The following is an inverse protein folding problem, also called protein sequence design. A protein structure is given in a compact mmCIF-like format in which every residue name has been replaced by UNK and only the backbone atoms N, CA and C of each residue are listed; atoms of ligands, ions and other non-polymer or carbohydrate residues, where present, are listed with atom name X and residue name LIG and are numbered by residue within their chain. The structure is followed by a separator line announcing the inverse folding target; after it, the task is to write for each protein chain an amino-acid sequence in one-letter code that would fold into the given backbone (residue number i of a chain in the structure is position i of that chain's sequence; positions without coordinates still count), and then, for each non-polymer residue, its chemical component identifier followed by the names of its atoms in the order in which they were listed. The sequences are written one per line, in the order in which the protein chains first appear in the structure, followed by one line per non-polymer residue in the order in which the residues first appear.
data_IF_390772841331
#
_entry.id   IF_390772841331
#
_cell.length_a   1.000
_cell.length_b   1.000
_cell.length_c   1.000
_cell.angle_alpha   90.00
_cell.angle_beta   90.00
_cell.angle_gamma   90.00
#
_symmetry.space_group_name_H-M   'P 1'
#
loop_
_entity.id
_entity.type
_entity.pdbx_description
1 polymer ?
#
# COMPACT_ATOMS: atom_id res chain seq x y z
N UNK A 1 7.32 24.17 -3.01
CA UNK A 1 6.24 24.31 -2.27
C UNK A 1 6.54 23.61 -1.11
N UNK A 2 6.52 24.44 0.40
CA UNK A 2 7.11 24.15 1.60
C UNK A 2 5.70 23.37 2.59
N UNK A 3 4.50 23.96 2.15
CA UNK A 3 3.59 23.66 2.68
C UNK A 3 2.33 22.48 2.48
N UNK A 4 2.89 21.58 1.73
CA UNK A 4 2.41 20.10 1.68
C UNK A 4 1.14 19.91 0.85
N UNK A 5 -0.07 19.29 1.14
CA UNK A 5 -0.80 19.26 0.40
C UNK A 5 -2.09 19.68 0.62
N UNK A 6 -2.73 20.88 -0.06
CA UNK A 6 -3.85 21.32 0.37
C UNK A 6 -5.20 20.11 -0.80
N UNK A 7 -6.15 20.07 0.79
CA UNK A 7 -7.09 19.18 0.91
C UNK A 7 -8.20 19.33 -0.64
N UNK A 8 -8.34 20.86 -0.01
CA UNK A 8 -9.63 21.60 -0.52
C UNK A 8 -9.09 21.77 -2.37
N UNK A 9 -7.91 21.88 -2.66
CA UNK A 9 -7.81 22.61 -3.82
C UNK A 9 -7.39 21.10 -4.59
N UNK A 10 -6.67 20.05 -4.31
CA UNK A 10 -6.11 18.59 -4.82
C UNK A 10 -6.93 17.53 -4.57
N UNK A 11 -7.56 17.64 -3.52
CA UNK A 11 -8.52 16.38 -2.60
C UNK A 11 -7.29 15.75 -1.85
N UNK A 12 -8.07 14.60 -1.69
CA UNK A 12 -7.44 13.72 -0.50
C UNK A 12 -6.58 12.99 -1.37
N UNK A 13 -5.37 12.12 -0.88
CA UNK A 13 -4.24 11.45 -1.16
C UNK A 13 -4.91 10.08 -2.17
N UNK A 14 -4.51 9.18 -3.28
CA UNK A 14 -5.27 8.80 -3.63
C UNK A 14 -4.63 7.51 -2.72
N UNK A 15 -5.33 6.21 -2.70
CA UNK A 15 -5.07 5.15 -2.49
C UNK A 15 -5.38 3.84 -3.06
N UNK A 16 -3.71 4.23 -3.61
CA UNK A 16 -3.72 2.98 -5.17
C UNK A 16 -4.06 2.22 -4.97
N UNK A 17 -3.70 0.96 -3.64
CA UNK A 17 -3.77 -0.63 -3.15
C UNK A 17 -5.45 -0.62 -3.60
N UNK A 18 -6.10 0.20 -3.15
CA UNK A 18 -7.63 -0.11 -2.64
C UNK A 18 -8.25 0.49 -4.58
N UNK A 19 -7.84 1.14 -5.25
CA UNK A 19 -8.04 1.88 -7.02
C UNK A 19 -7.84 0.21 -7.62
N UNK A 20 -6.58 -0.19 -7.31
CA UNK A 20 -6.38 -0.88 -8.30
C UNK A 20 -6.98 -2.46 -8.06
N UNK A 21 -6.94 -2.46 -7.04
CA UNK A 21 -7.92 -3.63 -6.56
C UNK A 21 -9.44 -3.85 -7.00
N UNK A 22 -10.19 -2.97 -6.93
CA UNK A 22 -11.51 -2.74 -7.64
C UNK A 22 -11.42 -3.16 -9.00
N UNK A 23 -10.45 -2.84 -10.19
CA UNK A 23 -10.23 -3.20 -11.05
C UNK A 23 -10.97 -4.66 -11.17
N UNK A 24 -11.48 -5.29 -12.61
CA UNK A 24 -12.46 -6.84 -12.46
C UNK A 24 -10.91 -7.42 -13.44
N UNK A 25 -9.98 -7.82 -12.82
CA UNK A 25 -8.92 -8.24 -13.94
C UNK A 25 -8.20 -8.82 -12.30
N UNK A 26 -7.48 -10.20 -13.17
CA UNK A 26 -6.29 -11.05 -11.86
C UNK A 26 -5.59 -9.95 -11.86
N UNK A 27 -5.15 -9.40 -10.66
CA UNK A 27 -3.86 -9.20 -10.00
C UNK A 27 -3.76 -9.90 -8.12
N UNK A 28 -2.06 -9.31 -7.94
CA UNK A 28 -1.76 -9.49 -6.51
C UNK A 28 -1.47 -7.86 -6.22
N UNK A 29 -2.29 -7.55 -5.27
CA UNK A 29 -2.38 -6.15 -5.14
C UNK A 29 -2.16 -5.96 -3.63
N UNK A 30 -1.06 -5.51 -3.29
CA UNK A 30 -0.73 -5.45 -1.26
C UNK A 30 -0.22 -4.16 -1.40
N UNK A 31 -0.68 -3.92 0.00
CA UNK A 31 0.27 -2.54 0.65
C UNK A 31 1.31 -3.69 1.97
N UNK A 32 1.82 -2.97 2.10
CA UNK A 32 3.08 -3.06 3.79
C UNK A 32 4.17 -1.90 3.54
N UNK A 33 4.69 -2.52 5.32
CA UNK A 33 5.64 -0.84 5.45
C UNK A 33 6.87 -1.56 5.63
N UNK A 34 7.70 -0.84 5.72
CA UNK A 34 8.70 -1.16 6.28
C UNK A 34 9.58 -0.17 7.32
N UNK A 35 8.51 0.80 8.45
CA UNK A 35 8.93 1.28 9.15
C UNK A 35 9.67 0.66 9.98
N UNK A 36 9.22 -1.11 10.52
CA UNK A 36 9.79 -1.48 11.65
C UNK A 36 9.89 -3.21 11.11
N UNK A 37 11.01 -3.18 11.92
CA UNK A 37 11.56 -5.01 11.83
C UNK A 37 10.08 -6.21 11.56
N UNK A 38 9.04 -6.52 12.01
CA UNK A 38 8.31 -6.93 11.74
C UNK A 38 7.33 -6.88 10.75
N UNK A 39 7.27 -5.66 10.03
CA UNK A 39 6.24 -5.11 8.53
C UNK A 39 7.72 -5.27 7.43
N UNK A 40 9.09 -5.38 7.66
CA UNK A 40 9.70 -5.67 6.60
C UNK A 40 9.53 -6.96 6.15
N UNK A 41 10.07 -7.87 7.23
CA UNK A 41 9.35 -9.36 6.74
C UNK A 41 8.39 -9.58 6.28
N UNK A 42 7.16 -8.69 6.38
CA UNK A 42 5.78 -9.10 5.34
C UNK A 42 6.11 -8.35 3.48
N UNK A 43 6.59 -7.07 4.02
CA UNK A 43 6.98 -6.47 2.83
C UNK A 43 8.00 -7.83 1.59
N UNK A 44 9.26 -8.03 2.58
CA UNK A 44 10.01 -9.12 1.57
C UNK A 44 9.42 -10.25 1.33
N UNK A 45 7.88 -10.99 1.87
CA UNK A 45 7.25 -12.10 1.47
C UNK A 45 6.45 -11.45 0.26
N UNK A 46 5.64 -10.29 0.36
CA UNK A 46 4.87 -9.78 -0.65
C UNK A 46 5.54 -9.33 -2.17
N UNK A 47 6.97 -8.76 -1.58
CA UNK A 47 8.00 -8.95 -3.07
C UNK A 47 7.98 -10.00 -3.84
N UNK A 48 8.25 -11.09 -3.00
CA UNK A 48 8.99 -12.11 -3.49
C UNK A 48 7.52 -12.71 -4.34
N UNK A 49 6.33 -12.77 -3.06
CA UNK A 49 5.50 -13.41 -3.81
C UNK A 49 4.68 -12.45 -5.24
N UNK A 50 4.63 -11.25 -5.37
CA UNK A 50 4.93 -10.69 -6.36
C UNK A 50 5.43 -10.62 -7.77
N UNK A 51 6.69 -11.03 -8.12
CA UNK A 51 7.60 -11.43 -8.76
C UNK A 51 7.48 -13.25 -8.74
N UNK A 52 7.25 -13.92 -8.21
CA UNK A 52 6.59 -15.34 -8.49
C UNK A 52 5.46 -15.53 -9.50
N UNK A 53 4.39 -14.59 -9.13
CA UNK A 53 3.53 -14.29 -9.81
C UNK A 53 3.73 -13.87 -11.36
N UNK A 54 4.32 -12.80 -11.53
CA UNK A 54 5.05 -12.53 -12.62
C UNK A 54 5.59 -13.48 -13.25
N UNK A 55 6.32 -13.92 -13.07
CA UNK A 55 7.43 -15.34 -13.56
C UNK A 55 6.59 -16.40 -14.42
N UNK A 56 5.31 -17.02 -13.60
CA UNK A 56 4.19 -17.70 -13.38
C UNK A 56 3.65 -17.47 -15.10
N UNK A 57 3.58 -15.98 -14.77
CA UNK A 57 2.62 -15.64 -16.29
C UNK A 57 1.12 -15.28 -15.41
N UNK A 58 0.61 -15.47 -14.32
CA UNK A 58 -0.81 -15.63 -13.49
C UNK A 58 -1.57 -14.15 -13.21
N UNK A 59 -1.02 -13.21 -13.32
CA UNK A 59 -1.44 -12.12 -13.03
C UNK A 59 -0.37 -10.83 -13.40
N UNK A 60 -0.90 -9.59 -13.14
CA UNK A 60 -0.31 -8.28 -12.95
C UNK A 60 0.00 -8.45 -11.28
N UNK A 61 1.22 -7.44 -11.07
CA UNK A 61 1.41 -7.34 -9.09
C UNK A 61 1.92 -6.24 -9.04
N UNK A 62 1.07 -5.54 -8.08
CA UNK A 62 1.56 -4.37 -7.59
C UNK A 62 1.43 -4.84 -6.22
N UNK A 63 2.57 -3.90 -5.53
CA UNK A 63 3.11 -3.73 -4.30
C UNK A 63 3.72 -2.34 -3.55
N UNK A 64 2.62 -1.45 -3.08
CA UNK A 64 3.08 -0.65 -2.37
C UNK A 64 3.86 -0.44 -0.94
N UNK A 65 4.45 0.15 -1.01
CA UNK A 65 5.41 0.86 0.73
C UNK A 65 5.70 1.40 1.46
N UNK A 66 4.91 1.61 2.25
CA UNK A 66 4.96 2.88 2.97
C UNK A 66 6.29 3.07 4.02
N UNK A 67 6.86 4.11 3.83
CA UNK A 67 8.02 4.21 4.40
C UNK A 67 8.44 5.49 4.33
N UNK A 68 9.43 5.50 5.44
CA UNK A 68 9.46 7.40 6.28
C UNK A 68 10.81 7.68 5.29
N UNK A 69 11.09 9.14 4.79
CA UNK A 69 12.19 9.67 4.57
C UNK A 69 11.84 11.19 5.37
N UNK A 70 12.47 11.14 6.62
CA UNK A 70 12.62 12.34 7.51
C UNK A 70 12.90 13.60 6.76
N UNK A 71 13.63 13.84 5.83
CA UNK A 71 14.37 14.44 5.13
C UNK A 71 13.33 16.00 5.10
N UNK A 72 12.29 15.90 4.53
CA UNK A 72 11.35 17.26 5.02
C UNK A 72 10.05 17.06 6.14
N UNK A 73 10.26 16.41 6.84
CA UNK A 73 9.31 16.57 7.61
C UNK A 73 9.63 17.05 8.82
N UNK A 74 10.80 17.91 9.43
CA UNK A 74 11.24 18.16 10.25
C UNK A 74 11.22 17.39 11.71
N UNK A 75 11.42 16.28 11.69
CA UNK A 75 11.12 15.26 12.35
C UNK A 75 12.40 14.44 12.32
N UNK A 76 13.05 13.96 14.12
CA UNK A 76 14.07 13.02 13.75
C UNK A 76 13.74 11.45 13.11
N UNK A 77 14.17 10.42 12.90
CA UNK A 77 13.97 9.51 12.63
C UNK A 77 13.13 9.05 13.27
N UNK A 78 13.28 8.43 14.74
CA UNK A 78 12.45 7.75 15.12
C UNK A 78 10.83 8.36 15.61
N UNK A 79 10.58 9.77 15.39
CA UNK A 79 9.46 10.59 15.21
C UNK A 79 8.92 10.10 14.32
N UNK A 80 9.63 10.05 13.32
CA UNK A 80 9.22 10.24 12.03
C UNK A 80 8.43 8.71 11.65
N UNK A 81 8.84 7.74 12.02
CA UNK A 81 7.97 6.62 12.18
C UNK A 81 7.78 6.33 13.30
N UNK A 82 7.33 6.87 14.51
CA UNK A 82 5.90 7.09 15.26
C UNK A 82 4.80 7.42 14.60
N UNK A 83 4.91 8.74 13.91
CA UNK A 83 4.10 9.34 13.28
C UNK A 83 3.73 8.57 12.27
N UNK A 84 4.64 7.87 11.11
CA UNK A 84 3.98 7.30 10.01
C UNK A 84 3.07 6.09 10.42
N UNK A 85 3.36 5.59 11.60
CA UNK A 85 2.47 4.33 12.56
C UNK A 85 0.94 5.32 12.53
N UNK A 86 1.05 6.59 13.63
CA UNK A 86 -0.07 6.84 14.01
C UNK A 86 -0.97 7.66 13.23
N UNK A 87 -0.56 8.06 11.81
CA UNK A 87 -0.93 8.55 10.75
C UNK A 87 -1.01 8.07 9.81
N UNK A 88 -0.45 7.43 9.10
CA UNK A 88 0.08 7.26 7.60
C UNK A 88 -0.48 5.92 7.41
N UNK A 89 -0.87 5.07 8.46
CA UNK A 89 -0.84 3.70 8.21
C UNK A 89 -2.09 3.21 8.78
N UNK A 90 -3.00 4.57 9.38
CA UNK A 90 -4.62 4.22 9.24
C UNK A 90 -4.96 4.72 7.79
N UNK A 91 -4.38 5.73 7.46
CA UNK A 91 -4.96 6.26 6.50
C UNK A 91 -5.04 5.05 5.41
N UNK A 92 -3.53 4.72 5.28
CA UNK A 92 -2.81 3.76 4.23
C UNK A 92 -2.75 2.40 5.00
N UNK A 93 -4.14 1.44 5.07
CA UNK A 93 -4.25 0.06 5.63
C UNK A 93 -3.23 -0.64 5.30
N UNK A 94 -2.23 -1.33 5.96
CA UNK A 94 -1.60 -2.73 5.31
C UNK A 94 -2.00 -3.58 5.49
N UNK A 95 -1.95 -4.50 3.90
CA UNK A 95 -2.52 -5.75 3.92
C UNK A 95 -2.33 -6.04 2.40
N UNK A 96 -2.96 -7.64 2.19
CA UNK A 96 -3.02 -7.73 0.67
C UNK A 96 -4.66 -7.11 0.31
N UNK A 97 -4.81 -7.15 -0.67
CA UNK A 97 -5.82 -6.21 -1.09
C UNK A 97 -6.97 -6.97 -2.24
N UNK A 98 -5.76 -7.87 -2.43
CA UNK A 98 -6.18 -8.92 -3.79
C UNK A 98 -5.36 -9.62 -4.19
N UNK A 99 -5.94 -11.07 -4.47
CA UNK A 99 -5.23 -11.97 -4.53
C UNK A 99 -5.74 -12.57 -5.55
N UNK A 100 -4.82 -13.50 -6.99
CA UNK A 100 -5.33 -14.06 -8.28
C UNK A 100 -5.93 -15.32 -7.52
N UNK A 101 -7.58 -15.32 -7.90
CA UNK A 101 -8.20 -16.67 -7.02
C UNK A 101 -9.25 -16.18 -6.18
N UNK A 102 -9.67 -15.18 -5.45
CA UNK A 102 -10.49 -14.61 -4.54
C UNK A 102 -11.19 -13.89 -5.65
N UNK A 103 -12.52 -14.98 -5.60
CA UNK A 103 -13.83 -14.65 -6.49
C UNK A 103 -14.26 -12.98 -6.22
N UNK A 104 -14.34 -12.64 -7.64
CA UNK A 104 -14.68 -11.15 -8.01
C UNK A 104 -16.05 -11.23 -6.62
N UNK A 105 -16.08 -10.37 -5.86
CA UNK A 105 -16.84 -9.96 -4.74
C UNK A 105 -17.82 -9.10 -5.68
N UNK A 106 -18.27 -9.67 -6.47
CA UNK A 106 -20.17 -8.73 -7.37
C UNK A 106 -21.16 -9.58 -5.60
N UNK A 107 -20.78 -8.42 -5.01
CA UNK A 107 -21.87 -8.43 -4.24
C UNK A 107 -23.58 -8.49 -4.80
N UNK A 108 -23.99 -9.45 -5.01
CA UNK A 108 -25.59 -9.65 -5.31
C UNK A 108 -26.27 -8.11 -4.25
N UNK A 109 -26.42 -7.49 -6.13
CA UNK A 109 -27.45 -6.62 -5.95
C UNK A 109 -28.74 -7.18 -6.18
N UNK A 110 -29.49 -8.20 -5.65
CA UNK A 110 -31.11 -8.22 -6.31
C UNK A 110 -31.73 -7.22 -5.81
#
# INVERSE_FOLDING_TARGET
SPFGRDVEDVGMPIRVSELLAALNTPAYISRQSVIKPKYIVKAKKAIKTAFKYQLERRCFSFVELVSTCPTNWGLTPVEAVKWAEETLIPYYPIGEFKTPGQAEGGSNAK
#
